data_IF_838841245045
#
_entry.id   IF_838841245045
#
_cell.length_a   1.000
_cell.length_b   1.000
_cell.length_c   1.000
_cell.angle_alpha   90.00
_cell.angle_beta   90.00
_cell.angle_gamma   90.00
#
_symmetry.space_group_name_H-M   'P 1'
#
loop_
_entity.id
_entity.type
_entity.pdbx_description
1 polymer ?
#
# COMPACT_ATOMS: atom_id res chain seq x y z
N UNK A 1 -19.99 0.20 45.18
CA UNK A 1 -20.12 1.52 44.04
C UNK A 1 -19.05 1.20 42.97
N UNK A 2 -19.28 0.77 41.97
CA UNK A 2 -18.42 0.63 40.67
C UNK A 2 -18.88 1.19 39.43
N UNK A 3 -18.12 2.33 39.42
CA UNK A 3 -17.66 3.29 38.25
C UNK A 3 -16.56 2.27 37.41
N UNK A 4 -16.72 2.11 36.02
CA UNK A 4 -15.68 1.58 35.05
C UNK A 4 -15.84 2.18 33.98
N UNK A 5 -15.05 3.14 34.04
CA UNK A 5 -14.72 4.05 32.64
C UNK A 5 -14.65 3.81 31.49
N UNK A 6 -15.53 4.54 30.76
CA UNK A 6 -15.41 4.22 29.29
C UNK A 6 -14.16 4.47 28.17
N UNK A 7 -13.49 3.77 28.11
CA UNK A 7 -11.96 3.54 27.54
C UNK A 7 -11.46 2.54 26.79
N UNK A 8 -11.07 2.81 25.31
CA UNK A 8 -10.38 2.00 24.67
C UNK A 8 -11.27 0.71 24.01
N UNK A 9 -12.19 0.41 23.05
CA UNK A 9 -11.97 -0.28 21.75
C UNK A 9 -11.39 0.18 20.83
N UNK A 10 -10.52 -0.19 20.18
CA UNK A 10 -9.56 0.14 19.22
C UNK A 10 -10.13 0.70 18.36
N UNK A 11 -10.44 1.68 17.38
CA UNK A 11 -10.89 2.17 16.11
C UNK A 11 -10.38 1.62 14.98
N UNK A 12 -10.96 0.53 14.42
CA UNK A 12 -10.65 -0.26 13.26
C UNK A 12 -10.69 0.55 12.18
N UNK A 13 -9.58 0.68 11.15
CA UNK A 13 -9.09 1.62 10.24
C UNK A 13 -9.97 1.39 8.63
N UNK A 14 -10.68 2.19 8.10
CA UNK A 14 -11.21 2.00 7.00
C UNK A 14 -10.10 0.65 5.90
N UNK A 15 -10.52 0.07 5.20
CA UNK A 15 -9.80 -0.59 4.16
C UNK A 15 -9.76 0.24 2.31
N UNK A 16 -8.82 1.28 2.21
CA UNK A 16 -8.80 1.57 1.11
C UNK A 16 -8.49 0.43 0.30
N UNK A 17 -9.07 -0.14 -0.89
CA UNK A 17 -9.02 -0.84 -2.37
C UNK A 17 -8.07 -0.46 -2.74
N UNK A 18 -7.05 0.24 -2.71
CA UNK A 18 -5.85 0.26 -3.04
C UNK A 18 -5.04 0.54 -2.51
N UNK A 19 -4.02 -1.04 -2.27
CA UNK A 19 -2.51 -0.77 -2.28
C UNK A 19 -2.03 -0.59 -0.85
N UNK A 20 -2.82 -0.32 0.29
CA UNK A 20 -2.35 0.23 1.43
C UNK A 20 -2.80 -1.11 2.34
N UNK A 21 -1.99 -1.87 2.55
CA UNK A 21 -1.94 -2.84 3.57
C UNK A 21 -2.42 -2.25 5.21
N UNK A 22 -3.57 -2.06 5.93
CA UNK A 22 -3.39 -1.65 7.16
C UNK A 22 -2.58 -3.11 7.95
N UNK A 23 -2.37 -2.78 8.71
CA UNK A 23 -0.87 -3.73 10.07
C UNK A 23 -2.06 -4.29 10.20
N UNK A 24 -2.51 -5.77 10.60
CA UNK A 24 -2.77 -6.19 11.46
C UNK A 24 -2.26 -6.30 13.12
N UNK A 25 -2.78 -5.42 14.05
CA UNK A 25 -2.32 -5.73 15.41
C UNK A 25 -2.86 -6.95 15.71
N UNK A 26 -2.03 -8.00 15.74
CA UNK A 26 -1.84 -9.68 16.05
C UNK A 26 -2.30 -9.02 18.05
N UNK A 27 -3.22 -9.85 18.23
CA UNK A 27 -3.79 -9.95 19.96
C UNK A 27 -2.76 -10.75 20.66
N UNK A 28 -1.64 -11.03 20.20
CA UNK A 28 -0.53 -10.99 21.42
C UNK A 28 0.80 -10.17 21.01
N UNK A 29 0.45 -9.35 21.43
CA UNK A 29 1.72 -8.12 21.84
C UNK A 29 2.43 -8.16 23.44
N UNK A 30 2.46 -8.89 23.57
CA UNK A 30 3.69 -8.79 24.85
C UNK A 30 4.93 -9.51 24.84
N UNK A 31 5.74 -9.33 24.27
CA UNK A 31 7.25 -9.64 24.03
C UNK A 31 7.49 -8.28 23.04
N UNK A 32 8.97 -7.66 23.50
CA UNK A 32 9.33 -6.15 23.06
C UNK A 32 9.81 -7.11 21.77
N UNK A 33 10.41 -6.06 20.56
CA UNK A 33 10.40 -6.29 19.04
C UNK A 33 11.46 -7.60 19.45
N UNK A 34 10.58 -8.87 18.88
CA UNK A 34 11.53 -9.90 18.69
C UNK A 34 13.11 -9.91 17.77
N UNK A 35 14.02 -9.37 17.63
CA UNK A 35 14.64 -9.51 16.61
C UNK A 35 14.71 -11.21 16.58
N UNK A 36 15.01 -11.89 14.93
CA UNK A 36 14.93 -13.13 14.82
C UNK A 36 14.69 -13.20 13.41
N UNK A 37 14.95 -14.38 13.02
CA UNK A 37 14.24 -14.76 11.71
C UNK A 37 12.67 -15.36 11.64
N UNK A 38 12.18 -14.66 10.40
CA UNK A 38 10.60 -15.05 10.21
C UNK A 38 10.54 -15.93 8.69
N UNK A 39 10.04 -16.83 8.74
CA UNK A 39 9.68 -17.87 6.88
C UNK A 39 8.42 -17.33 7.03
N UNK A 40 8.55 -17.03 6.11
CA UNK A 40 7.34 -16.73 5.33
C UNK A 40 7.16 -17.91 3.81
N UNK A 41 6.14 -18.49 3.48
CA UNK A 41 5.93 -19.02 2.22
C UNK A 41 7.09 -18.60 0.82
N UNK A 42 7.39 -17.93 0.92
CA UNK A 42 8.02 -17.48 -0.34
C UNK A 42 9.06 -16.12 -0.06
N UNK A 43 9.41 -16.10 1.02
CA UNK A 43 10.56 -15.27 1.76
C UNK A 43 11.07 -15.87 2.94
N UNK A 44 11.87 -15.54 3.31
CA UNK A 44 12.62 -15.44 5.01
C UNK A 44 13.37 -14.05 5.10
N UNK A 45 12.76 -13.63 6.22
CA UNK A 45 13.26 -12.10 6.68
C UNK A 45 13.79 -12.48 8.13
N UNK A 46 15.18 -12.35 8.19
CA UNK A 46 15.66 -11.95 10.05
C UNK A 46 15.63 -10.09 9.93
N UNK A 47 15.42 -10.11 10.98
CA UNK A 47 15.36 -8.77 11.74
C UNK A 47 16.15 -8.83 12.91
N UNK A 48 16.84 -7.61 13.14
CA UNK A 48 18.08 -7.15 14.07
C UNK A 48 17.23 -6.25 14.90
N UNK A 49 16.82 -5.91 16.33
CA UNK A 49 16.34 -5.55 17.39
C UNK A 49 17.15 -3.75 16.91
N UNK A 50 18.46 -3.97 16.67
CA UNK A 50 19.12 -2.50 16.43
C UNK A 50 19.87 -2.34 15.27
N UNK A 51 19.54 -3.44 14.86
CA UNK A 51 20.10 -3.19 12.67
C UNK A 51 19.08 -3.03 11.80
N UNK A 52 19.75 -3.60 10.66
CA UNK A 52 18.91 -3.51 9.78
C UNK A 52 18.59 -5.32 9.51
N UNK A 53 17.09 -5.52 8.62
CA UNK A 53 16.30 -6.01 8.63
C UNK A 53 17.11 -6.48 6.70
N UNK A 54 17.45 -7.67 7.05
CA UNK A 54 17.68 -8.49 5.61
C UNK A 54 16.25 -9.34 4.99
N UNK A 55 16.14 -9.68 3.99
CA UNK A 55 15.41 -10.60 3.62
C UNK A 55 15.72 -11.10 2.31
N UNK A 56 15.43 -12.26 1.96
CA UNK A 56 15.30 -13.51 0.58
C UNK A 56 14.43 -13.87 -0.12
N UNK A 57 13.81 -14.38 -1.14
CA UNK A 57 13.19 -14.56 -1.67
C UNK A 57 12.26 -13.89 -2.70
N UNK A 58 11.27 -14.30 -2.82
CA UNK A 58 10.26 -13.36 -3.51
C UNK A 58 10.10 -12.11 -2.66
N UNK A 59 9.92 -10.75 -3.03
CA UNK A 59 9.85 -9.79 -1.79
C UNK A 59 9.20 -8.92 -2.95
N UNK A 60 8.36 -7.82 -2.07
CA UNK A 60 8.12 -6.47 -2.53
C UNK A 60 9.30 -5.52 -2.28
N UNK A 61 9.73 -4.80 -3.37
CA UNK A 61 10.59 -3.47 -2.83
C UNK A 61 9.94 -2.46 -2.23
N UNK A 62 10.27 -1.98 -1.16
CA UNK A 62 10.06 -0.72 -0.30
C UNK A 62 9.75 0.22 -1.18
N UNK A 63 8.74 1.10 -0.82
CA UNK A 63 8.60 2.40 -2.15
C UNK A 63 8.20 3.02 -0.81
N UNK A 64 8.22 4.84 -0.92
CA UNK A 64 7.87 5.78 -0.95
C UNK A 64 5.95 5.62 -1.43
N UNK A 65 5.27 6.03 -0.70
CA UNK A 65 3.50 6.57 -1.30
C UNK A 65 3.56 6.56 -2.47
N UNK A 66 4.10 7.87 -3.00
CA UNK A 66 4.17 8.45 -4.32
C UNK A 66 4.91 7.85 -5.30
N UNK A 67 5.89 6.60 -5.27
CA UNK A 67 7.02 5.97 -5.50
C UNK A 67 6.13 4.20 -6.38
N UNK A 68 6.85 3.32 -6.73
CA UNK A 68 6.54 1.92 -7.03
C UNK A 68 7.09 1.18 -6.37
N UNK A 69 6.30 0.14 -6.03
CA UNK A 69 7.17 -1.50 -5.83
C UNK A 69 7.03 -2.16 -6.39
N UNK A 70 7.83 -3.13 -6.94
CA UNK A 70 8.21 -4.40 -7.82
C UNK A 70 8.29 -5.63 -7.08
N UNK A 71 7.30 -7.01 -7.60
CA UNK A 71 7.94 -8.32 -7.14
C UNK A 71 9.16 -8.53 -7.87
N UNK A 72 9.95 -8.72 -6.76
CA UNK A 72 11.95 -9.38 -6.84
C UNK A 72 11.98 -10.48 -6.50
N UNK A 73 12.81 -11.93 -6.73
CA UNK A 73 13.32 -12.67 -6.34
C UNK A 73 14.58 -11.92 -6.25
N UNK A 74 15.10 -12.16 -5.39
CA UNK A 74 16.28 -11.43 -4.99
C UNK A 74 16.50 -11.19 -3.46
N UNK A 75 17.26 -10.35 -2.85
CA UNK A 75 17.48 -10.31 -1.60
C UNK A 75 17.35 -8.47 -1.19
N UNK A 76 16.81 -8.56 0.22
CA UNK A 76 16.77 -6.89 -0.04
C UNK A 76 17.41 -6.24 1.58
N UNK A 77 18.11 -5.24 1.95
CA UNK A 77 18.21 -4.98 3.25
C UNK A 77 17.62 -3.48 3.66
N UNK A 78 17.14 -3.60 4.40
CA UNK A 78 16.19 -2.47 4.97
C UNK A 78 16.37 -2.38 6.73
N UNK A 79 16.28 -0.81 7.08
CA UNK A 79 16.12 -0.43 8.10
C UNK A 79 14.92 0.61 8.78
N UNK A 80 13.72 0.16 7.50
CA UNK A 80 12.57 0.57 7.60
C UNK A 80 11.90 -0.11 6.68
N UNK A 81 10.51 -0.92 6.55
CA UNK A 81 9.32 -1.91 6.55
C UNK A 81 8.20 -0.74 5.81
N UNK A 82 8.27 -0.35 4.25
CA UNK A 82 7.57 0.03 3.93
C UNK A 82 6.91 1.42 4.19
N UNK A 83 6.04 2.19 3.35
CA UNK A 83 5.40 3.54 3.33
C UNK A 83 4.80 3.94 4.69
N UNK A 84 4.45 4.94 5.21
CA UNK A 84 4.43 5.37 6.54
C UNK A 84 4.40 6.57 6.60
N UNK A 85 3.58 7.34 8.06
CA UNK A 85 4.10 8.66 8.64
C UNK A 85 5.54 8.97 8.35
N UNK A 86 5.35 9.93 9.26
CA UNK A 86 6.95 11.02 8.63
C UNK A 86 7.73 10.35 10.06
N UNK A 87 8.73 10.04 9.56
CA UNK A 87 9.92 9.83 10.24
C UNK A 87 10.10 10.54 11.32
N UNK A 88 10.47 10.45 12.05
CA UNK A 88 10.95 11.83 13.46
C UNK A 88 12.13 12.27 12.93
N UNK A 89 12.19 13.72 13.59
CA UNK A 89 13.30 14.50 13.26
C UNK A 89 14.99 13.43 13.35
N UNK A 90 15.48 14.16 12.39
CA UNK A 90 16.76 13.38 12.25
C UNK A 90 17.34 11.43 11.92
N UNK A 91 16.27 11.01 11.99
CA UNK A 91 15.98 9.98 11.30
C UNK A 91 16.31 9.32 10.12
N UNK A 92 17.08 8.44 9.65
CA UNK A 92 16.85 7.88 8.50
C UNK A 92 16.99 6.45 8.24
N UNK A 93 15.70 6.82 7.21
CA UNK A 93 15.41 4.96 6.75
C UNK A 93 15.64 5.04 4.91
N UNK A 94 16.48 3.49 4.95
CA UNK A 94 16.71 3.26 3.75
C UNK A 94 16.22 1.25 3.68
N UNK A 95 16.18 1.31 2.48
CA UNK A 95 16.00 0.06 2.08
C UNK A 95 16.47 -0.13 0.19
N UNK A 96 17.23 -1.26 0.26
CA UNK A 96 17.90 -1.26 -1.09
C UNK A 96 17.18 -3.06 -1.18
N UNK A 97 17.25 -3.32 -2.58
CA UNK A 97 16.60 -4.51 -2.87
C UNK A 97 17.77 -4.95 -4.28
N UNK A 98 18.34 -6.06 -4.72
CA UNK A 98 18.83 -6.73 -5.68
C UNK A 98 18.43 -7.80 -6.10
N UNK A 99 18.21 -8.41 -7.38
CA UNK A 99 17.48 -9.59 -7.40
C UNK A 99 16.90 -9.67 -9.17
N UNK A 100 15.79 -10.21 -9.46
CA UNK A 100 15.15 -10.90 -10.99
C UNK A 100 13.81 -10.40 -10.83
N UNK A 101 13.49 -9.54 -11.83
CA UNK A 101 12.11 -9.45 -11.41
C UNK A 101 11.05 -10.57 -11.49
N UNK A 102 10.34 -10.37 -10.33
CA UNK A 102 9.43 -12.05 -10.68
C UNK A 102 7.77 -11.41 -11.39
N UNK A 103 7.71 -12.50 -12.17
CA UNK A 103 6.98 -12.31 -13.35
C UNK A 103 5.74 -13.21 -12.78
N UNK A 104 5.84 -13.97 -11.84
CA UNK A 104 5.02 -14.96 -11.19
C UNK A 104 3.93 -14.95 -11.33
N UNK A 105 2.56 -15.34 -11.24
CA UNK A 105 1.21 -14.76 -11.45
C UNK A 105 0.66 -14.87 -9.61
N UNK A 106 0.34 -13.68 -9.09
CA UNK A 106 -0.07 -13.87 -7.88
C UNK A 106 -1.31 -14.83 -7.67
N UNK A 107 -0.79 -16.02 -6.65
CA UNK A 107 -1.89 -17.04 -6.79
C UNK A 107 -1.30 -18.25 -7.77
N UNK A 108 -0.84 -18.58 -8.34
CA UNK A 108 -0.55 -19.45 -9.26
C UNK A 108 -0.42 -20.63 -8.76
N UNK A 109 -1.12 -21.84 -8.59
CA UNK A 109 -0.79 -23.02 -7.83
C UNK A 109 0.04 -23.52 -8.31
N UNK A 110 0.16 -24.13 -10.23
CA UNK A 110 1.06 -24.78 -10.95
C UNK A 110 1.35 -23.69 -11.68
N UNK A 111 2.96 -23.47 -12.32
CA UNK A 111 3.60 -22.41 -13.02
C UNK A 111 4.57 -22.78 -13.20
N UNK A 112 5.82 -22.21 -14.41
CA UNK A 112 6.90 -22.26 -14.59
C UNK A 112 7.44 -20.93 -14.03
N UNK A 113 8.42 -21.43 -12.92
CA UNK A 113 9.32 -20.23 -12.45
C UNK A 113 9.81 -19.19 -13.68
N UNK A 114 9.10 -18.32 -13.17
CA UNK A 114 9.39 -17.13 -13.95
C UNK A 114 9.77 -15.90 -13.36
N UNK A 115 11.58 -15.78 -13.92
CA UNK A 115 12.15 -14.01 -13.50
C UNK A 115 12.58 -13.69 -14.56
N UNK A 116 12.43 -12.61 -14.63
CA UNK A 116 12.66 -11.49 -15.72
C UNK A 116 14.14 -11.57 -15.64
N UNK A 117 14.33 -9.63 -16.04
CA UNK A 117 15.97 -9.10 -15.83
C UNK A 117 16.38 -8.96 -14.47
N UNK A 118 17.04 -8.90 -14.37
CA UNK A 118 18.25 -8.12 -13.54
C UNK A 118 17.96 -7.23 -13.04
N UNK A 119 16.98 -6.64 -11.57
CA UNK A 119 16.89 -5.61 -11.10
C UNK A 119 17.68 -5.20 -10.15
N UNK A 120 17.21 -3.37 -10.07
CA UNK A 120 17.94 -3.47 -8.40
C UNK A 120 17.00 -2.39 -8.10
N UNK A 121 16.59 -2.03 -6.78
CA UNK A 121 16.14 -0.97 -5.98
C UNK A 121 16.15 -0.30 -4.79
N UNK A 122 16.69 0.87 -4.90
CA UNK A 122 16.43 1.55 -3.49
C UNK A 122 15.69 2.90 -3.08
N UNK A 123 15.82 2.75 -2.21
CA UNK A 123 15.13 3.84 -1.32
C UNK A 123 15.48 4.55 0.03
N UNK A 124 15.19 6.11 -0.02
CA UNK A 124 16.00 6.73 1.28
C UNK A 124 15.00 7.56 1.52
N UNK A 125 14.77 7.76 3.11
CA UNK A 125 14.15 8.74 4.01
C UNK A 125 14.51 8.96 4.93
N UNK A 126 14.22 10.90 5.02
CA UNK A 126 14.95 11.43 6.43
C UNK A 126 14.02 12.65 6.89
N UNK A 127 13.82 12.24 8.05
CA UNK A 127 13.22 13.23 9.20
C UNK A 127 13.90 14.32 8.94
N UNK A 128 13.01 15.01 8.19
CA UNK A 128 13.77 16.78 8.06
C UNK A 128 13.24 17.47 9.56
N UNK A 129 11.88 17.26 9.62
CA UNK A 129 11.40 17.89 11.11
C UNK A 129 10.59 16.87 11.74
N UNK A 130 10.21 17.64 12.77
CA UNK A 130 9.12 16.13 13.43
C UNK A 130 8.31 15.61 12.78
N UNK A 131 7.42 16.83 11.52
CA UNK A 131 6.28 16.56 10.98
C UNK A 131 6.62 16.09 9.41
N UNK A 132 7.68 16.61 8.92
CA UNK A 132 8.37 16.47 7.50
C UNK A 132 9.12 15.68 7.28
N UNK A 133 9.12 14.86 6.25
CA UNK A 133 9.97 13.46 5.91
C UNK A 133 10.67 13.98 4.42
N UNK A 134 11.66 13.75 3.72
CA UNK A 134 11.76 13.86 2.39
C UNK A 134 12.71 12.40 2.28
N UNK A 135 11.70 11.92 1.38
CA UNK A 135 12.07 10.78 0.11
C UNK A 135 13.02 10.54 -1.15
N UNK A 136 13.53 9.62 -1.23
CA UNK A 136 13.87 9.43 -2.51
C UNK A 136 13.68 7.55 -2.94
N UNK A 137 13.62 7.58 -4.52
CA UNK A 137 13.68 6.57 -4.65
C UNK A 137 14.07 6.30 -5.85
N UNK A 138 15.26 5.12 -6.18
CA UNK A 138 15.75 4.80 -7.51
C UNK A 138 15.42 3.18 -7.91
N UNK A 139 15.42 2.95 -8.98
CA UNK A 139 15.44 1.63 -9.96
C UNK A 139 15.96 1.66 -10.92
N UNK A 140 16.38 0.14 -11.35
CA UNK A 140 17.46 -0.06 -11.92
C UNK A 140 17.24 -1.08 -12.73
N UNK A 141 16.88 -1.32 -14.14
CA UNK A 141 16.79 -2.63 -15.12
C UNK A 141 17.63 -2.61 -16.53
N UNK A 142 18.10 -3.45 -17.38
CA UNK A 142 18.85 -3.62 -18.21
C UNK A 142 18.42 -2.39 -19.30
N UNK A 143 17.46 -1.62 -19.50
CA UNK A 143 16.95 -0.49 -19.95
C UNK A 143 15.98 0.18 -19.34
N UNK A 144 16.27 0.26 -18.16
CA UNK A 144 14.89 1.17 -17.60
C UNK A 144 16.24 1.76 -16.48
N UNK A 145 16.08 2.97 -16.20
CA UNK A 145 16.73 3.50 -14.64
C UNK A 145 15.34 4.54 -14.74
N UNK A 146 14.83 5.08 -13.34
CA UNK A 146 13.53 5.00 -12.74
C UNK A 146 14.24 5.68 -11.13
N UNK A 147 14.23 7.32 -10.99
CA UNK A 147 14.47 8.18 -9.78
C UNK A 147 13.43 8.89 -9.54
N UNK A 148 13.04 9.46 -8.21
CA UNK A 148 12.19 10.04 -7.80
C UNK A 148 12.43 10.58 -6.70
N UNK A 149 11.68 11.51 -6.10
CA UNK A 149 11.87 12.35 -5.17
C UNK A 149 10.76 12.85 -4.48
N UNK A 150 10.32 12.90 -3.24
CA UNK A 150 8.82 13.53 -2.72
C UNK A 150 9.00 13.64 -1.53
N UNK A 151 7.99 14.18 -0.62
CA UNK A 151 7.27 14.16 0.81
C UNK A 151 6.68 13.27 1.26
N UNK A 152 6.86 13.52 2.44
CA UNK A 152 5.62 13.26 3.76
C UNK A 152 5.53 13.74 4.58
N UNK A 153 3.78 15.07 4.53
CA UNK A 153 3.73 15.78 5.53
C UNK A 153 2.91 15.70 6.46
N UNK A 154 3.22 15.29 8.07
CA UNK A 154 2.29 14.86 8.62
C UNK A 154 1.52 15.90 9.43
N UNK A 155 0.66 17.03 9.51
CA UNK A 155 -0.18 17.82 9.81
C UNK A 155 -0.99 17.87 10.78
N UNK A 156 -1.02 16.60 11.75
CA UNK A 156 -1.84 16.35 12.94
C UNK A 156 -2.99 16.09 12.47
N UNK A 157 -4.20 16.78 13.25
CA UNK A 157 -5.61 17.05 12.93
C UNK A 157 -5.69 17.11 11.47
N UNK A 158 -5.02 17.77 10.99
CA UNK A 158 -5.16 18.15 9.49
C UNK A 158 -4.64 16.79 8.39
N UNK A 159 -4.43 15.92 9.25
CA UNK A 159 -4.20 15.01 8.30
C UNK A 159 -2.73 14.60 7.42
N UNK A 160 -2.79 13.56 6.21
CA UNK A 160 -1.24 13.52 5.76
C UNK A 160 -1.65 13.79 4.26
N UNK A 161 -0.44 14.92 3.64
CA UNK A 161 0.25 15.50 2.54
C UNK A 161 1.20 13.85 1.85
N UNK A 162 1.17 13.44 1.29
CA UNK A 162 2.31 12.98 0.20
C UNK A 162 2.35 13.72 -0.74
N UNK A 163 3.66 13.63 -1.62
CA UNK A 163 3.18 14.25 -2.81
C UNK A 163 5.12 13.63 -3.36
N UNK A 164 4.93 13.64 -4.76
CA UNK A 164 6.68 13.34 -5.56
C UNK A 164 6.30 13.17 -7.01
N UNK A 165 7.32 13.51 -7.15
CA UNK A 165 7.73 13.51 -8.77
C UNK A 165 9.02 12.33 -8.93
N UNK A 166 8.62 11.49 -10.12
CA UNK A 166 9.48 10.54 -10.04
C UNK A 166 9.60 10.41 -11.85
N UNK A 167 11.22 10.67 -12.56
CA UNK A 167 11.63 10.18 -13.75
C UNK A 167 11.89 9.09 -14.43
N UNK A 168 11.62 8.64 -15.50
CA UNK A 168 11.73 7.63 -15.58
C UNK A 168 12.51 7.45 -17.22
N UNK A 169 13.63 6.70 -17.14
CA UNK A 169 14.78 6.79 -18.64
C UNK A 169 13.55 5.07 -18.83
N UNK A 170 12.75 4.60 -20.15
CA UNK A 170 12.61 3.59 -20.63
C UNK A 170 13.25 3.33 -21.91
N UNK A 171 13.66 1.90 -22.57
CA UNK A 171 14.18 2.12 -24.01
C UNK A 171 14.41 3.89 -24.47
N UNK A 172 15.20 4.47 -23.95
CA UNK A 172 15.95 6.21 -24.09
C UNK A 172 14.68 6.62 -24.14
N UNK A 173 13.43 6.61 -23.90
CA UNK A 173 12.77 7.45 -23.49
C UNK A 173 12.13 7.86 -22.66
N UNK A 174 12.78 9.50 -22.28
CA UNK A 174 12.43 10.00 -21.04
C UNK A 174 10.86 10.36 -20.35
N UNK A 175 10.26 9.95 -19.49
CA UNK A 175 8.98 10.49 -19.16
C UNK A 175 8.60 10.71 -17.64
N UNK A 176 8.28 11.40 -17.18
CA UNK A 176 7.81 12.11 -15.85
C UNK A 176 6.28 10.78 -15.21
N UNK A 177 6.09 11.02 -13.87
CA UNK A 177 5.01 10.51 -13.10
C UNK A 177 4.97 11.96 -12.10
N UNK A 178 4.00 12.39 -11.47
CA UNK A 178 3.72 13.00 -10.39
C UNK A 178 2.85 12.21 -9.14
N UNK A 179 2.52 12.06 -8.31
CA UNK A 179 1.39 11.98 -7.05
C UNK A 179 1.53 12.70 -6.10
N UNK A 180 0.22 13.00 -5.78
CA UNK A 180 0.55 13.56 -4.82
C UNK A 180 -1.48 12.82 -3.79
N UNK A 181 -1.00 12.67 -2.97
CA UNK A 181 -2.02 12.33 -1.93
C UNK A 181 -2.13 12.92 -0.96
N UNK A 182 -3.55 12.85 -0.28
CA UNK A 182 -4.03 14.27 1.16
C UNK A 182 -5.10 12.93 1.45
N UNK A 183 -5.07 12.86 2.96
CA UNK A 183 -5.49 12.02 3.32
C UNK A 183 -5.68 12.39 5.54
N UNK A 184 -6.99 13.02 5.38
CA UNK A 184 -7.63 13.52 6.68
C UNK A 184 -8.69 13.04 7.29
N UNK A 185 -8.75 13.00 8.72
CA UNK A 185 -9.85 12.35 9.56
C UNK A 185 -10.57 13.63 9.60
N UNK A 186 -11.71 14.22 9.43
CA UNK A 186 -12.05 15.39 9.65
C UNK A 186 -13.08 15.50 10.73
N UNK A 187 -13.76 14.40 11.24
CA UNK A 187 -13.92 14.42 12.07
C UNK A 187 -13.92 12.76 13.05
N UNK A 188 -14.45 12.82 14.28
CA UNK A 188 -14.31 11.27 14.79
C UNK A 188 -15.52 9.79 13.92
N UNK A 189 -16.19 10.50 12.84
CA UNK A 189 -17.15 9.71 11.80
C UNK A 189 -16.73 9.99 10.07
N UNK A 190 -15.88 10.80 10.05
CA UNK A 190 -15.12 11.22 8.57
C UNK A 190 -13.95 11.09 8.18
N UNK A 191 -13.48 9.85 7.56
CA UNK A 191 -12.05 9.96 6.94
C UNK A 191 -12.83 10.17 5.34
N UNK A 192 -11.71 10.86 4.79
CA UNK A 192 -11.42 11.80 3.37
C UNK A 192 -10.13 11.38 2.98
N UNK A 193 -10.15 11.00 1.86
CA UNK A 193 -8.72 10.55 1.10
C UNK A 193 -9.26 11.49 -0.49
N UNK A 194 -8.02 11.69 -0.98
CA UNK A 194 -7.90 12.16 -2.57
C UNK A 194 -6.30 11.87 -2.80
N UNK A 195 -6.31 11.49 -3.76
CA UNK A 195 -5.03 10.82 -4.65
C UNK A 195 -5.00 11.64 -6.48
N UNK A 196 -3.85 12.26 -6.54
CA UNK A 196 -3.90 12.41 -8.03
C UNK A 196 -2.43 11.90 -8.94
N UNK A 197 -2.48 11.06 -9.48
CA UNK A 197 -1.82 10.89 -10.50
C UNK A 197 -1.76 11.18 -11.72
N UNK A 198 -0.54 11.51 -12.43
CA UNK A 198 -0.39 12.42 -13.59
C UNK A 198 0.51 11.31 -14.28
N UNK A 199 0.83 10.44 -14.93
CA UNK A 199 2.15 10.09 -16.20
C UNK A 199 2.42 9.92 -17.39
N UNK A 200 3.69 10.53 -17.76
CA UNK A 200 3.45 10.80 -19.08
C UNK A 200 3.58 9.70 -19.96
N UNK A 201 3.74 10.03 -21.41
CA UNK A 201 3.69 8.88 -22.70
C UNK A 201 5.10 8.21 -22.31
N UNK A 202 5.83 6.91 -22.39
CA UNK A 202 6.42 6.62 -21.82
C UNK A 202 7.07 5.93 -20.67
N UNK A 203 6.67 6.44 -19.89
CA UNK A 203 6.76 6.41 -18.62
C UNK A 203 6.76 4.94 -18.66
N UNK A 204 8.03 4.35 -17.44
CA UNK A 204 7.59 2.82 -16.94
C UNK A 204 8.92 2.65 -16.01
N UNK A 205 8.65 1.60 -14.40
CA UNK A 205 9.05 1.85 -13.25
C UNK A 205 9.53 0.00 -13.28
N UNK A 206 9.82 -0.65 -12.65
CA UNK A 206 10.03 -2.33 -12.51
C UNK A 206 8.89 -2.66 -12.35
N UNK A 207 7.44 -2.04 -12.00
CA UNK A 207 6.08 -2.55 -11.86
C UNK A 207 5.49 -2.86 -13.52
N UNK A 208 6.13 -2.24 -14.68
CA UNK A 208 5.93 -2.41 -15.56
C UNK A 208 6.58 -2.84 -16.62
N UNK A 209 7.54 -3.28 -15.92
CA UNK A 209 9.05 -3.76 -16.93
C UNK A 209 8.59 -4.72 -17.83
N UNK A 210 7.74 -5.62 -17.34
CA UNK A 210 7.37 -6.86 -18.31
C UNK A 210 6.74 -6.14 -19.62
N UNK A 211 5.42 -5.11 -19.18
CA UNK A 211 4.70 -4.45 -20.51
C UNK A 211 5.78 -3.23 -21.07
N UNK A 212 6.60 -2.82 -20.81
CA UNK A 212 7.15 -1.75 -22.10
C UNK A 212 6.54 0.09 -20.74
N UNK A 213 7.25 1.07 -21.26
CA UNK A 213 6.69 2.10 -20.87
C UNK A 213 5.23 2.40 -21.72
N UNK A 214 4.38 2.85 -20.39
CA UNK A 214 2.28 3.92 -21.13
C UNK A 214 3.00 4.37 -22.24
N UNK A 215 2.03 4.05 -23.47
CA UNK A 215 2.14 4.01 -24.48
C UNK A 215 1.45 5.24 -24.64
N UNK A 216 0.30 6.02 -23.93
CA UNK A 216 -0.62 7.48 -23.96
C UNK A 216 -0.26 8.02 -22.73
N UNK A 217 -0.01 9.00 -22.75
CA UNK A 217 -0.37 9.99 -20.71
C UNK A 217 -1.60 9.44 -20.36
N UNK A 218 -1.04 9.55 -18.97
CA UNK A 218 -2.29 9.03 -17.95
C UNK A 218 -2.68 10.54 -17.26
N UNK A 219 -4.00 10.51 -16.68
CA UNK A 219 -4.45 10.76 -15.47
C UNK A 219 -5.21 10.67 -14.60
N UNK A 220 -4.97 10.22 -12.96
CA UNK A 220 -6.01 9.23 -12.38
C UNK A 220 -6.31 10.12 -11.19
N UNK A 221 -7.19 10.17 -10.89
CA UNK A 221 -8.09 10.63 -9.83
C UNK A 221 -8.90 10.27 -9.00
N UNK A 222 -8.15 9.89 -7.63
CA UNK A 222 -9.31 9.10 -6.67
C UNK A 222 -9.61 10.08 -5.87
N UNK A 223 -10.93 9.68 -5.09
CA UNK A 223 -11.70 10.52 -4.06
C UNK A 223 -12.53 9.17 -3.55
N UNK A 224 -11.69 9.12 -2.23
CA UNK A 224 -12.43 8.09 -0.88
C UNK A 224 -13.01 9.07 0.35
N UNK A 225 -14.63 8.13 0.87
CA UNK A 225 -14.46 8.63 2.22
C UNK A 225 -15.20 7.43 2.61
N UNK A 226 -15.02 7.61 4.02
CA UNK A 226 -15.26 6.57 4.86
C UNK A 226 -15.86 6.96 5.87
N UNK A 227 -17.32 6.69 6.68
CA UNK A 227 -18.07 6.66 7.28
C UNK A 227 -17.95 5.57 8.79
N UNK A 228 -17.44 5.29 10.04
CA UNK A 228 -17.51 4.72 10.69
C UNK A 228 -18.99 5.10 10.96
N UNK A 229 -20.35 3.95 11.48
CA UNK A 229 -21.13 3.75 11.83
C UNK A 229 -21.10 3.54 13.39
N UNK A 230 -21.46 3.61 14.43
CA UNK A 230 -22.11 2.86 15.77
C UNK A 230 -22.54 1.62 15.65
N UNK A 231 -21.87 0.74 16.25
CA UNK A 231 -22.54 -1.15 16.40
C UNK A 231 -22.84 -1.23 14.86
N UNK A 232 -22.62 -0.75 13.70
CA UNK A 232 -22.98 -1.09 12.39
C UNK A 232 -21.77 -1.50 11.72
N UNK A 233 -19.91 -0.86 11.78
CA UNK A 233 -19.53 -1.26 11.13
C UNK A 233 -18.82 0.31 10.49
N UNK A 234 -18.60 -0.09 9.07
CA UNK A 234 -18.13 1.17 8.45
C UNK A 234 -18.37 1.00 6.86
N UNK A 235 -19.15 2.48 6.41
CA UNK A 235 -19.57 2.86 5.28
C UNK A 235 -18.33 3.33 4.30
N UNK A 236 -17.68 2.67 3.69
CA UNK A 236 -16.81 3.77 2.41
C UNK A 236 -17.43 3.73 0.73
N UNK A 237 -16.94 4.80 0.53
CA UNK A 237 -16.89 5.36 -1.03
C UNK A 237 -15.77 5.50 -1.82
N UNK A 238 -15.42 5.09 -2.77
CA UNK A 238 -14.52 5.54 -4.07
C UNK A 238 -15.00 5.99 -4.81
N UNK A 239 -14.56 6.87 -5.90
CA UNK A 239 -14.31 7.16 -7.01
C UNK A 239 -13.33 7.33 -7.40
N UNK A 240 -12.99 6.64 -8.45
CA UNK A 240 -11.78 6.94 -9.58
C UNK A 240 -12.19 7.33 -11.27
N UNK A 241 -11.43 8.30 -11.15
CA UNK A 241 -11.71 8.70 -12.86
C UNK A 241 -10.09 8.63 -13.66
N UNK A 242 -9.95 7.74 -14.70
CA UNK A 242 -8.73 7.58 -15.45
C UNK A 242 -9.10 8.38 -17.13
N UNK A 243 -7.78 9.37 -17.26
CA UNK A 243 -8.14 9.29 -18.07
C UNK A 243 -6.66 9.22 -19.22
N UNK A 244 -6.91 8.89 -20.47
CA UNK A 244 -5.65 8.73 -20.96
C UNK A 244 -5.22 9.87 -22.57
N UNK A 245 -4.42 10.37 -22.51
CA UNK A 245 -4.48 11.35 -23.72
C UNK A 245 -5.46 12.73 -22.97
N UNK A 246 -6.21 12.65 -24.28
CA UNK A 246 -8.01 13.52 -24.13
C UNK A 246 -8.83 12.86 -23.91
N UNK A 247 -8.55 11.69 -24.02
CA UNK A 247 -10.36 10.20 -23.95
C UNK A 247 -10.27 10.13 -22.30
N UNK A 248 -11.67 9.95 -21.49
CA UNK A 248 -11.57 9.71 -20.47
C UNK A 248 -12.14 7.85 -20.87
N UNK A 249 -11.29 7.20 -20.39
CA UNK A 249 -10.86 5.73 -20.80
C UNK A 249 -11.20 5.10 -19.73
N UNK A 250 -11.77 5.66 -17.90
CA UNK A 250 -12.57 4.73 -16.98
C UNK A 250 -13.48 5.49 -16.18
N UNK A 251 -13.83 5.42 -15.46
CA UNK A 251 -14.34 6.26 -14.38
C UNK A 251 -15.06 4.77 -13.30
N UNK A 252 -15.00 5.02 -12.05
CA UNK A 252 -15.53 3.62 -11.47
C UNK A 252 -15.97 4.10 -9.89
N UNK A 253 -16.78 3.54 -9.58
CA UNK A 253 -18.14 4.47 -8.24
C UNK A 253 -17.36 2.88 -7.36
N UNK A 254 -16.93 2.98 -6.35
CA UNK A 254 -16.94 1.86 -5.56
C UNK A 254 -17.26 2.35 -4.08
N UNK A 255 -18.37 1.38 -3.71
CA UNK A 255 -19.09 1.13 -2.29
C UNK A 255 -18.88 -0.04 -1.78
N UNK A 256 -18.73 -0.11 -0.05
CA UNK A 256 -18.01 -1.05 0.74
C UNK A 256 -18.46 -0.69 1.96
N UNK A 257 -19.16 -1.97 2.58
CA UNK A 257 -19.69 -2.20 4.14
C UNK A 257 -19.22 -2.93 4.89
N UNK A 258 -18.55 -2.84 5.73
CA UNK A 258 -17.35 -3.66 6.53
C UNK A 258 -17.97 -3.83 7.86
N UNK A 259 -18.09 -5.05 8.78
CA UNK A 259 -19.18 -4.57 10.01
C UNK A 259 -18.60 -5.51 10.78
N UNK A 260 -18.76 -5.97 11.94
CA UNK A 260 -18.26 -7.05 12.56
C UNK A 260 -19.89 -7.76 13.00
N UNK A 261 -19.58 -8.88 12.11
CA UNK A 261 -20.96 -10.04 12.92
C UNK A 261 -20.78 -10.90 14.08
N UNK A 262 -19.52 -11.03 14.63
CA UNK A 262 -19.30 -11.87 15.66
C UNK A 262 -18.18 -10.88 16.32
N UNK A 263 -17.71 -11.03 17.58
CA UNK A 263 -16.64 -10.65 18.50
C UNK A 263 -14.79 -10.73 17.33
N UNK A 264 -15.07 -11.29 16.81
CA UNK A 264 -13.92 -11.82 16.20
C UNK A 264 -14.21 -12.08 14.63
N UNK A 265 -15.50 -11.81 13.89
CA UNK A 265 -15.60 -12.04 12.71
C UNK A 265 -15.95 -10.37 12.19
N UNK A 266 -15.38 -11.00 10.95
CA UNK A 266 -15.42 -9.53 9.99
C UNK A 266 -16.20 -9.81 8.65
N UNK A 267 -17.11 -9.29 8.24
CA UNK A 267 -17.96 -9.47 6.99
C UNK A 267 -17.46 -7.90 6.59
N UNK A 268 -17.09 -8.34 5.42
CA UNK A 268 -16.75 -7.03 4.23
C UNK A 268 -17.44 -7.43 2.80
N UNK A 269 -18.86 -6.02 2.82
CA UNK A 269 -19.62 -6.36 1.21
C UNK A 269 -18.80 -5.12 0.41
N UNK A 270 -18.90 -5.45 -0.95
CA UNK A 270 -17.94 -4.31 -2.09
C UNK A 270 -19.01 -4.20 -3.03
N UNK A 271 -19.04 -3.31 -4.02
CA UNK A 271 -19.45 -3.27 -4.87
C UNK A 271 -18.76 -1.97 -5.99
N UNK A 272 -18.40 -2.33 -7.14
CA UNK A 272 -17.71 -1.60 -8.23
C UNK A 272 -18.58 -1.50 -9.53
N UNK A 273 -18.88 -0.43 -10.08
CA UNK A 273 -19.57 0.08 -11.16
C UNK A 273 -18.52 0.90 -11.92
N UNK A 274 -17.82 0.55 -12.68
CA UNK A 274 -17.65 1.29 -14.33
C UNK A 274 -18.23 2.14 -15.24
N UNK A 275 -18.59 3.00 -14.91
CA UNK A 275 -19.57 4.22 -15.54
C UNK A 275 -19.66 4.19 -16.88
N UNK A 276 -18.07 4.16 -17.17
CA UNK A 276 -18.19 3.99 -19.11
C UNK A 276 -18.49 3.13 -19.78
N UNK A 277 -17.75 1.52 -18.99
CA UNK A 277 -18.79 0.39 -19.90
C UNK A 277 -19.21 -0.03 -19.04
N UNK A 278 -20.13 -0.01 -18.31
CA UNK A 278 -21.06 0.05 -17.68
C UNK A 278 -20.85 -1.74 -16.68
N UNK A 279 -19.02 -2.09 -16.91
CA UNK A 279 -18.76 -3.31 -15.57
C UNK A 279 -19.50 -2.88 -14.33
N UNK A 280 -19.72 -4.24 -13.52
CA UNK A 280 -20.25 -4.33 -12.45
C UNK A 280 -19.49 -5.92 -11.70
N UNK A 281 -18.73 -5.16 -10.67
CA UNK A 281 -18.35 -6.30 -9.99
C UNK A 281 -18.75 -6.52 -7.87
N UNK A 282 -18.80 -7.23 -7.81
CA UNK A 282 -19.25 -7.55 -6.51
C UNK A 282 -18.29 -8.28 -5.50
N UNK A 283 -17.85 -8.06 -4.25
CA UNK A 283 -16.64 -8.80 -3.56
C UNK A 283 -17.86 -9.06 -2.45
N UNK A 284 -17.18 -9.78 -1.52
CA UNK A 284 -17.13 -10.56 -0.45
C UNK A 284 -16.10 -11.04 0.12
N UNK A 285 -16.05 -10.35 1.24
CA UNK A 285 -14.60 -10.69 2.20
C UNK A 285 -15.40 -11.31 3.63
N UNK A 286 -14.77 -12.64 4.04
CA UNK A 286 -15.12 -12.83 5.47
C UNK A 286 -13.84 -13.53 6.52
N UNK A 287 -13.70 -12.53 7.05
CA UNK A 287 -12.19 -12.68 8.10
C UNK A 287 -12.49 -12.99 9.51
N UNK A 288 -11.97 -14.35 9.86
CA UNK A 288 -11.88 -15.09 10.94
C UNK A 288 -10.66 -15.16 11.19
N UNK A 289 -10.64 -15.23 12.69
CA UNK A 289 -9.22 -16.01 13.32
C UNK A 289 -9.37 -17.64 13.12
N UNK A 290 -8.25 -17.92 12.71
CA UNK A 290 -7.81 -19.41 12.49
C UNK A 290 -8.61 -20.64 13.82
N UNK A 291 -8.36 -20.38 14.96
CA UNK A 291 -8.67 -20.14 16.01
C UNK A 291 -10.68 -20.24 16.17
N UNK A 292 -11.19 -19.14 15.97
CA UNK A 292 -12.60 -19.11 15.48
C UNK A 292 -13.06 -20.04 15.03
N UNK A 293 -12.68 -20.38 13.77
CA UNK A 293 -13.07 -21.15 12.44
C UNK A 293 -13.10 -22.60 13.31
N UNK A 294 -11.10 -22.80 13.95
CA UNK A 294 -11.23 -24.55 14.21
C UNK A 294 -12.50 -24.77 15.25
N UNK A 295 -12.44 -23.90 16.27
CA UNK A 295 -13.91 -24.41 17.42
C UNK A 295 -15.10 -24.34 17.45
N UNK A 296 -15.80 -24.26 15.45
CA UNK A 296 -16.88 -24.19 15.56
C UNK A 296 -18.16 -23.33 16.15
N UNK A 297 -17.60 -22.48 17.06
CA UNK A 297 -18.11 -21.94 17.96
C UNK A 297 -18.56 -20.15 17.61
N UNK A 298 -18.75 -19.88 16.37
CA UNK A 298 -18.97 -18.54 15.77
C UNK A 298 -20.21 -18.48 15.43
N UNK A 299 -21.53 -18.92 16.24
CA UNK A 299 -22.80 -19.00 15.62
C UNK A 299 -23.39 -19.08 17.56
N UNK A 300 -22.93 -18.27 18.33
CA UNK A 300 -23.69 -18.10 19.67
C UNK A 300 -24.51 -16.97 19.70
N UNK A 301 -26.10 -17.67 19.97
CA UNK A 301 -26.76 -16.66 19.38
C UNK A 301 -27.36 -15.63 20.95
#
# INVERSE_FOLDING_TARGET
>A
ALDLESADIPRGPVMVYSGVSRRSRAWFSSVGGQGGLRYGDQNWTYRDTSGPAVAVGNLSTNAPSWGSAAPVGGLQISNWTGSGAALPEGRFGYSSSVGRLNRMAPGASSGAVDYGASVGSGTVRYGLTPALTVEGQMQSAPTLTTRGMGTTYQAGDYGTIQAGATQSSFDTVNAWRYRFGYNVDVSENLNLGYTNEQIGAGFGDLSSYGGGGVGTAQTRNTLSAGVPIHGWGTLSGTYSGLREGTTLSSQRVGLAHSMFVAPTVKLAVGADRDILTGNYEWRANLSMPVETFMRGTWLQW
#
